data_IF_934956579260
#
_entry.id   IF_934956579260
#
_cell.length_a   1.000
_cell.length_b   1.000
_cell.length_c   1.000
_cell.angle_alpha   90.00
_cell.angle_beta   90.00
_cell.angle_gamma   90.00
#
_symmetry.space_group_name_H-M   'P 1'
#
loop_
_entity.id
_entity.type
_entity.pdbx_description
1 polymer ?
#
# COMPACT_ATOMS: atom_id res chain seq x y z
N UNK A 1 -15.07 -25.04 -6.19
CA UNK A 1 -14.16 -24.09 -6.25
C UNK A 1 -14.57 -23.00 -5.77
N UNK A 2 -14.27 -21.49 -5.03
CA UNK A 2 -14.91 -20.61 -5.03
C UNK A 2 -15.14 -19.67 -6.20
N UNK A 3 -16.46 -18.85 -6.68
CA UNK A 3 -16.63 -18.81 -7.73
C UNK A 3 -16.16 -17.19 -7.05
N UNK A 4 -15.86 -16.10 -7.71
CA UNK A 4 -15.25 -14.97 -7.02
C UNK A 4 -16.75 -13.96 -7.72
N UNK A 5 -17.29 -13.11 -6.84
CA UNK A 5 -18.66 -12.67 -7.15
C UNK A 5 -18.38 -11.08 -7.74
N UNK A 6 -19.29 -10.64 -8.61
CA UNK A 6 -19.31 -9.22 -9.71
C UNK A 6 -19.08 -8.55 -8.23
N UNK A 7 -19.03 -8.61 -6.59
CA UNK A 7 -18.76 -7.43 -5.89
C UNK A 7 -16.99 -7.56 -5.85
N UNK A 8 -16.72 -8.59 -5.53
CA UNK A 8 -15.48 -9.02 -4.81
C UNK A 8 -14.33 -8.56 -6.18
N UNK A 9 -14.95 -8.25 -7.47
CA UNK A 9 -14.56 -7.57 -8.81
C UNK A 9 -14.05 -6.33 -8.32
N UNK A 10 -15.71 -5.75 -8.25
CA UNK A 10 -15.53 -4.21 -7.77
C UNK A 10 -14.58 -3.92 -6.94
N UNK A 11 -14.71 -4.79 -5.17
CA UNK A 11 -13.82 -4.50 -4.56
C UNK A 11 -12.15 -4.65 -4.85
N UNK A 12 -11.92 -5.23 -5.28
CA UNK A 12 -10.29 -5.33 -6.34
C UNK A 12 -10.29 -4.20 -7.30
N UNK A 13 -10.75 -3.97 -7.98
CA UNK A 13 -10.80 -3.18 -9.16
C UNK A 13 -10.54 -1.46 -8.55
N UNK A 14 -11.99 -1.36 -7.55
CA UNK A 14 -11.34 0.15 -6.58
C UNK A 14 -10.03 0.24 -5.74
N UNK A 15 -9.98 -0.74 -4.94
CA UNK A 15 -8.89 -1.04 -4.32
C UNK A 15 -7.26 -0.81 -4.97
N UNK A 16 -7.11 -1.13 -6.24
CA UNK A 16 -6.03 -1.08 -7.36
C UNK A 16 -6.52 0.47 -7.77
N UNK A 17 -7.18 0.78 -8.58
CA UNK A 17 -7.58 2.30 -8.69
C UNK A 17 -6.85 3.36 -7.52
N UNK A 18 -7.57 2.85 -6.70
CA UNK A 18 -6.91 4.00 -4.97
C UNK A 18 -5.53 4.46 -4.91
N UNK A 19 -4.69 2.70 -4.75
CA UNK A 19 -3.11 3.02 -5.36
C UNK A 19 -2.55 3.61 -6.18
N UNK A 20 -3.24 3.53 -7.38
CA UNK A 20 -2.75 4.68 -8.53
C UNK A 20 -3.07 5.89 -8.96
N UNK A 21 -4.35 5.86 -7.96
CA UNK A 21 -5.21 7.74 -7.59
C UNK A 21 -4.18 8.25 -6.85
N UNK A 22 -3.83 7.28 -5.38
CA UNK A 22 -2.93 8.33 -4.69
C UNK A 22 -1.63 8.61 -5.31
N UNK A 23 -0.89 7.63 -5.87
CA UNK A 23 0.56 7.70 -6.82
C UNK A 23 0.81 8.51 -7.34
N UNK A 24 -0.17 8.68 -8.21
CA UNK A 24 -0.45 9.83 -9.32
C UNK A 24 -0.47 11.24 -8.74
N UNK A 25 -1.39 11.14 -7.52
CA UNK A 25 -1.39 12.66 -7.22
C UNK A 25 -0.91 13.07 -6.36
N UNK A 26 0.29 12.00 -5.68
CA UNK A 26 1.77 12.48 -4.72
C UNK A 26 3.09 12.77 -6.16
N UNK A 27 2.93 12.33 -7.40
CA UNK A 27 4.01 12.14 -8.11
C UNK A 27 4.64 14.01 -8.68
N UNK A 28 3.98 14.41 -8.29
CA UNK A 28 3.86 16.25 -8.88
C UNK A 28 5.27 16.75 -7.34
N UNK A 29 4.47 16.46 -6.16
CA UNK A 29 5.19 16.37 -5.09
C UNK A 29 6.45 16.55 -5.07
N UNK A 30 6.56 14.96 -5.32
CA UNK A 30 8.30 13.71 -5.05
C UNK A 30 8.81 13.90 -5.89
N UNK A 31 8.60 14.69 -6.98
CA UNK A 31 9.62 15.09 -8.88
C UNK A 31 10.54 16.07 -8.19
N UNK A 32 9.67 16.87 -7.51
CA UNK A 32 10.73 18.69 -6.97
C UNK A 32 11.80 18.22 -7.10
N UNK A 33 12.64 17.43 -6.13
CA UNK A 33 13.93 17.17 -5.19
C UNK A 33 14.25 15.81 -4.63
N UNK A 34 15.11 15.49 -4.93
CA UNK A 34 16.09 14.54 -4.04
C UNK A 34 15.91 14.20 -2.91
N UNK A 35 15.40 15.52 -1.84
CA UNK A 35 14.96 15.33 -0.74
C UNK A 35 13.10 15.53 -0.68
N UNK A 36 12.32 15.86 -1.87
CA UNK A 36 10.58 15.37 -1.66
C UNK A 36 10.49 13.72 -1.69
N UNK A 37 11.78 13.19 -2.58
CA UNK A 37 11.43 11.65 -3.20
C UNK A 37 12.06 10.80 -2.04
N UNK A 38 13.05 10.81 -1.27
CA UNK A 38 13.63 10.35 -0.53
C UNK A 38 13.49 10.38 1.32
N UNK A 39 13.01 11.57 1.65
CA UNK A 39 12.75 12.11 2.74
C UNK A 39 11.23 12.50 2.85
N UNK A 40 10.61 12.57 2.13
CA UNK A 40 9.22 13.01 1.64
C UNK A 40 9.01 15.15 2.39
N UNK A 41 10.21 15.48 2.00
CA UNK A 41 9.70 16.87 2.56
C UNK A 41 10.72 17.39 4.00
N UNK A 42 10.68 16.00 4.68
CA UNK A 42 11.41 16.18 5.83
C UNK A 42 9.97 16.36 6.44
N UNK A 43 8.79 16.37 6.14
CA UNK A 43 7.44 16.98 6.87
C UNK A 43 6.61 15.91 6.85
N UNK A 44 7.09 14.19 7.30
CA UNK A 44 6.20 13.34 7.01
C UNK A 44 5.87 13.40 9.03
N UNK A 45 4.23 13.23 8.91
CA UNK A 45 4.22 12.62 10.48
C UNK A 45 4.48 11.44 10.84
N UNK A 46 5.01 11.53 12.22
CA UNK A 46 5.83 10.35 12.82
C UNK A 46 4.41 9.36 12.45
N UNK A 47 3.23 8.82 12.79
CA UNK A 47 2.61 8.10 12.36
C UNK A 47 2.54 7.17 10.92
N UNK A 48 2.28 7.76 10.27
CA UNK A 48 2.22 8.10 8.37
C UNK A 48 3.76 7.16 8.27
N UNK A 49 4.94 7.60 8.98
CA UNK A 49 6.37 7.07 8.72
C UNK A 49 6.08 5.62 9.73
N UNK A 50 5.47 5.50 10.63
CA UNK A 50 5.46 4.05 11.82
C UNK A 50 4.56 3.20 10.69
N UNK A 51 3.72 3.37 10.20
CA UNK A 51 2.22 2.67 9.63
C UNK A 51 2.94 2.16 8.41
N UNK A 52 3.91 3.25 7.68
CA UNK A 52 4.51 2.51 6.43
C UNK A 52 5.73 1.30 6.58
N UNK A 53 6.20 1.56 7.62
CA UNK A 53 7.22 0.29 8.44
C UNK A 53 6.64 -0.42 8.54
N UNK A 54 5.73 -0.71 9.41
CA UNK A 54 4.76 -2.18 9.62
C UNK A 54 4.18 -2.45 8.28
N UNK A 55 3.80 -1.54 7.39
CA UNK A 55 2.72 -1.93 6.45
C UNK A 55 4.14 -2.98 5.42
N UNK A 56 4.90 -2.40 5.01
CA UNK A 56 6.25 -3.11 4.53
C UNK A 56 6.72 -4.58 4.93
N UNK A 57 6.97 -4.37 6.44
CA UNK A 57 7.22 -5.78 7.23
C UNK A 57 6.23 -6.84 7.10
N UNK A 58 4.54 -6.39 6.64
CA UNK A 58 3.70 -7.48 7.00
C UNK A 58 3.16 -7.40 5.74
N UNK A 59 4.02 -7.72 4.77
CA UNK A 59 3.91 -7.86 3.24
C UNK A 59 2.86 -9.49 3.33
N UNK A 60 2.25 -10.03 2.65
CA UNK A 60 1.23 -11.07 1.96
C UNK A 60 1.63 -12.21 2.77
N UNK A 61 3.37 -12.11 2.06
CA UNK A 61 3.48 -13.76 2.76
C UNK A 61 3.57 -14.16 4.05
N UNK A 62 3.66 -13.16 5.34
CA UNK A 62 3.38 -13.14 6.51
C UNK A 62 2.12 -13.80 6.92
N UNK A 63 1.20 -13.17 6.70
CA UNK A 63 -0.48 -13.98 6.99
C UNK A 63 -0.54 -15.25 6.06
N UNK A 64 -0.10 -15.26 4.69
CA UNK A 64 0.17 -16.84 4.14
C UNK A 64 0.63 -17.42 4.80
N UNK A 65 1.62 -17.68 5.09
CA UNK A 65 2.50 -18.42 5.88
C UNK A 65 2.17 -18.99 7.12
N UNK A 66 1.60 -18.05 7.74
CA UNK A 66 0.72 -18.14 9.08
C UNK A 66 -0.17 -18.85 8.56
N UNK A 67 -1.57 -18.88 7.65
CA UNK A 67 -2.43 -20.02 7.23
C UNK A 67 -2.28 -21.30 6.82
N UNK A 68 -1.06 -21.21 6.11
CA UNK A 68 -0.27 -22.68 5.98
C UNK A 68 -0.11 -23.59 7.15
N UNK A 69 0.73 -22.80 8.15
CA UNK A 69 1.13 -24.11 9.16
C UNK A 69 0.31 -24.13 10.28
N UNK A 70 -1.05 -23.79 10.40
CA UNK A 70 -2.38 -24.00 11.19
C UNK A 70 -3.40 -25.41 10.67
N UNK A 71 -3.00 -24.51 9.30
CA UNK A 71 -4.32 -25.98 8.23
C UNK A 71 -3.49 -26.55 8.14
#
# INVERSE_FOLDING_TARGET
MANLELLDWIILVACLAGFIIIGISFRAKAGNSLSDFFLGGRNLPWYIAGVSMVATTFAADTPLWGTEKIA
#
